data_IF_576061531513
#
_entry.id   IF_576061531513
#
_cell.length_a   1.000
_cell.length_b   1.000
_cell.length_c   1.000
_cell.angle_alpha   90.00
_cell.angle_beta   90.00
_cell.angle_gamma   90.00
#
_symmetry.space_group_name_H-M   'P 1'
#
loop_
_entity.id
_entity.type
_entity.pdbx_description
1 polymer ?
#
# COMPACT_ATOMS: atom_id res chain seq x y z
N UNK A 1 -27.02 32.76 -7.26
CA UNK A 1 -27.02 32.05 -6.04
C UNK A 1 -25.25 32.35 -5.34
N UNK A 2 -25.14 32.62 -4.38
CA UNK A 2 -24.13 32.65 -3.46
C UNK A 2 -23.60 32.02 -2.12
N UNK A 3 -22.55 31.32 -3.00
CA UNK A 3 -21.31 30.17 -2.32
C UNK A 3 -20.70 30.74 -1.35
N UNK A 4 -20.57 30.13 -0.03
CA UNK A 4 -18.79 30.62 0.34
C UNK A 4 -18.53 29.26 0.60
N UNK A 5 -17.05 28.81 -0.12
CA UNK A 5 -16.25 27.76 0.26
C UNK A 5 -14.78 28.42 0.67
N UNK A 6 -14.51 27.29 1.82
CA UNK A 6 -12.57 26.99 1.86
C UNK A 6 -12.22 26.35 0.58
N UNK A 7 -10.98 27.29 0.43
CA UNK A 7 -9.77 27.16 -0.41
C UNK A 7 -8.72 26.21 0.24
N UNK A 8 -8.54 24.86 -0.03
CA UNK A 8 -7.22 24.83 0.65
C UNK A 8 -6.51 24.22 -0.53
N UNK A 9 -5.39 23.62 0.27
CA UNK A 9 -4.11 23.23 -0.99
C UNK A 9 -4.70 21.57 -1.47
N UNK A 10 -4.42 21.13 -2.76
CA UNK A 10 -4.65 19.75 -2.91
C UNK A 10 -4.21 18.92 -2.54
N UNK A 11 -4.75 17.75 -2.03
CA UNK A 11 -4.18 16.67 -1.89
C UNK A 11 -4.41 15.79 -2.67
N UNK A 12 -2.60 15.16 -2.90
CA UNK A 12 -1.77 14.17 -3.64
C UNK A 12 -1.90 12.89 -3.06
N UNK A 13 -2.95 11.66 -3.66
CA UNK A 13 -2.95 10.60 -3.38
C UNK A 13 -1.04 9.89 -3.41
N UNK A 14 -0.81 10.14 -4.87
CA UNK A 14 0.84 9.91 -5.15
C UNK A 14 1.35 11.72 -4.92
N UNK A 15 2.05 11.16 -3.71
CA UNK A 15 3.15 12.55 -4.34
C UNK A 15 4.24 12.89 -5.01
N UNK A 16 4.25 14.42 -5.62
CA UNK A 16 5.52 14.98 -6.37
C UNK A 16 6.38 14.98 -5.59
N UNK A 17 6.46 15.46 -4.47
CA UNK A 17 7.43 15.92 -3.37
C UNK A 17 7.21 15.31 -2.38
N UNK A 18 8.69 14.37 -2.64
CA UNK A 18 8.57 14.22 -0.48
C UNK A 18 8.82 15.05 -0.06
N UNK A 19 8.83 15.80 1.27
CA UNK A 19 8.72 17.61 1.44
C UNK A 19 10.85 17.41 2.33
N UNK A 20 11.68 17.19 1.45
CA UNK A 20 13.29 17.40 1.45
C UNK A 20 13.49 16.28 2.57
N UNK A 21 12.77 15.17 2.80
CA UNK A 21 12.95 13.83 3.85
C UNK A 21 13.54 12.46 3.05
N UNK A 22 13.88 11.53 3.86
CA UNK A 22 13.97 10.49 3.60
C UNK A 22 12.28 9.65 3.17
N UNK A 23 12.22 8.94 2.15
CA UNK A 23 11.06 8.35 1.87
C UNK A 23 10.80 7.64 2.99
N UNK A 24 9.46 7.12 3.80
CA UNK A 24 8.99 5.97 5.10
C UNK A 24 9.44 4.76 3.69
N UNK A 25 9.76 3.83 4.76
CA UNK A 25 9.53 2.70 4.37
C UNK A 25 9.45 1.29 5.55
N UNK A 26 9.10 0.35 5.50
CA UNK A 26 9.25 -0.44 6.56
C UNK A 26 9.71 -2.36 5.95
N UNK A 27 10.08 -2.86 6.38
CA UNK A 27 10.89 -4.38 6.07
C UNK A 27 10.32 -5.32 6.99
N UNK A 28 9.45 -5.92 6.29
CA UNK A 28 9.25 -7.18 7.25
C UNK A 28 9.48 -8.66 6.55
N UNK A 29 10.19 -9.54 7.57
CA UNK A 29 10.83 -10.99 6.60
C UNK A 29 11.24 -10.36 5.36
N UNK A 30 12.17 -9.44 4.99
CA UNK A 30 12.36 -9.40 3.87
C UNK A 30 11.59 -8.74 2.75
N UNK A 31 10.30 -8.59 3.26
CA UNK A 31 9.51 -7.87 2.52
C UNK A 31 9.62 -5.96 2.68
N UNK A 32 9.82 -5.44 1.32
CA UNK A 32 10.13 -4.24 1.54
C UNK A 32 9.08 -2.70 1.07
N UNK A 33 8.72 -2.94 1.89
CA UNK A 33 6.81 -2.10 1.45
C UNK A 33 7.31 0.22 1.88
N UNK A 34 6.89 0.36 0.71
CA UNK A 34 7.38 1.71 0.54
C UNK A 34 5.99 2.20 0.55
N UNK A 35 5.64 3.53 0.58
CA UNK A 35 4.57 5.08 0.06
C UNK A 35 4.63 5.05 -1.59
N UNK A 36 4.16 5.22 -2.85
CA UNK A 36 4.16 5.36 -3.89
C UNK A 36 4.44 6.54 -3.81
N UNK A 37 5.00 7.18 -4.86
CA UNK A 37 5.40 8.64 -5.01
C UNK A 37 5.73 8.43 -6.93
N UNK A 38 5.77 9.76 -7.04
CA UNK A 38 5.95 10.08 -8.34
C UNK A 38 7.48 10.29 -8.79
N UNK A 39 8.22 10.12 -7.66
CA UNK A 39 9.92 10.44 -7.50
C UNK A 39 10.10 8.72 -7.39
N UNK A 40 9.76 7.84 -6.98
CA UNK A 40 9.66 6.60 -6.90
C UNK A 40 9.68 5.79 -8.12
N UNK A 41 8.15 6.58 -8.88
CA UNK A 41 8.00 5.95 -10.29
C UNK A 41 8.99 6.21 -11.21
N UNK A 42 9.52 7.39 -11.10
CA UNK A 42 10.77 7.94 -12.05
C UNK A 42 11.83 7.46 -12.14
N UNK A 43 12.04 6.60 -10.61
CA UNK A 43 13.22 6.08 -10.98
C UNK A 43 13.12 4.35 -11.01
N UNK A 44 11.98 3.53 -10.55
CA UNK A 44 12.03 2.21 -10.61
C UNK A 44 11.91 2.20 -12.81
N UNK A 45 11.60 3.55 -13.64
CA UNK A 45 10.92 3.59 -14.81
C UNK A 45 9.27 2.56 -15.01
N UNK A 46 8.58 3.54 -15.67
CA UNK A 46 6.84 3.05 -16.14
C UNK A 46 6.78 1.69 -16.53
N UNK A 47 7.59 1.05 -16.99
CA UNK A 47 7.97 -0.36 -17.61
C UNK A 47 7.54 -1.58 -16.22
N UNK A 48 8.88 -0.99 -15.15
CA UNK A 48 8.93 -2.57 -14.43
C UNK A 48 7.28 -1.90 -13.46
N UNK A 49 6.84 -1.25 -13.07
CA UNK A 49 5.69 -0.94 -11.98
C UNK A 49 4.38 -1.62 -12.52
N UNK A 50 4.34 -1.53 -14.13
CA UNK A 50 2.97 -1.72 -14.66
C UNK A 50 1.67 -0.69 -14.62
N UNK A 51 1.33 -1.69 -15.72
CA UNK A 51 -0.15 -0.23 -16.21
C UNK A 51 -1.16 -0.13 -14.29
N UNK A 52 -1.50 -1.09 -14.11
CA UNK A 52 -2.68 -1.07 -13.00
C UNK A 52 -2.18 -0.21 -12.30
N UNK A 53 -0.99 0.01 -11.31
CA UNK A 53 -0.19 1.15 -10.32
C UNK A 53 -0.28 2.41 -10.93
N UNK A 54 0.53 1.96 -12.27
CA UNK A 54 0.53 3.84 -13.05
C UNK A 54 -0.96 4.22 -13.27
N UNK A 55 -1.96 3.60 -13.71
CA UNK A 55 -3.04 4.10 -14.24
C UNK A 55 -3.83 4.43 -12.44
N UNK A 56 -3.44 3.87 -11.36
CA UNK A 56 -3.91 4.32 -10.19
C UNK A 56 -3.15 5.76 -9.55
N UNK A 57 -1.97 5.51 -9.89
CA UNK A 57 -1.01 7.22 -9.44
C UNK A 57 -1.87 7.88 -10.60
N UNK A 58 -1.95 7.90 -11.43
CA UNK A 58 -2.26 9.04 -12.35
C UNK A 58 -3.96 9.73 -12.38
N UNK A 59 -4.95 8.84 -12.02
CA UNK A 59 -6.20 8.93 -12.12
C UNK A 59 -6.84 8.75 -10.89
N UNK A 60 -6.02 8.39 -9.71
CA UNK A 60 -6.97 8.00 -8.47
C UNK A 60 -6.59 9.22 -7.51
N UNK A 61 -8.16 9.30 -7.01
CA UNK A 61 -7.60 10.81 -5.95
C UNK A 61 -7.91 10.25 -4.55
N UNK A 62 -7.08 10.86 -3.51
CA UNK A 62 -7.22 10.45 -2.40
C UNK A 62 -9.13 10.73 -1.18
N UNK A 63 -9.41 9.64 -0.94
CA UNK A 63 -10.55 9.69 -0.70
C UNK A 63 -10.48 10.26 1.32
N UNK A 64 -9.11 9.97 1.86
CA UNK A 64 -9.21 10.43 3.18
C UNK A 64 -7.95 11.47 3.24
N UNK A 65 -7.43 12.42 4.01
CA UNK A 65 -6.21 12.68 4.57
C UNK A 65 -5.65 12.08 5.23
N UNK A 66 -4.31 12.15 3.99
CA UNK A 66 -3.11 10.80 4.39
C UNK A 66 -3.41 9.77 4.13
N UNK A 67 -4.06 9.25 2.98
CA UNK A 67 -4.43 8.11 2.40
C UNK A 67 -3.28 7.87 1.75
N UNK A 68 -2.71 6.86 1.67
CA UNK A 68 -1.39 6.64 0.72
C UNK A 68 -1.26 5.01 0.22
N UNK A 69 -1.13 4.92 -1.33
CA UNK A 69 -0.46 3.79 -1.90
C UNK A 69 0.40 3.27 -0.95
N UNK A 70 0.38 1.80 -0.78
CA UNK A 70 1.41 1.18 0.08
C UNK A 70 2.12 -0.11 -0.92
N UNK A 71 2.72 0.19 -1.54
CA UNK A 71 3.46 -0.92 -2.47
C UNK A 71 4.87 -2.05 -1.33
N UNK A 72 4.77 -3.20 -1.86
CA UNK A 72 5.67 -4.00 -2.39
C UNK A 72 6.94 -3.40 -2.90
N UNK A 73 7.79 -2.75 -2.88
CA UNK A 73 9.10 -2.60 -3.61
C UNK A 73 10.13 -3.67 -4.27
N UNK A 74 10.05 -4.44 -3.32
CA UNK A 74 10.80 -5.61 -3.50
C UNK A 74 11.00 -6.85 -2.80
N UNK A 75 11.81 -8.01 -2.66
CA UNK A 75 11.76 -9.04 -1.36
C UNK A 75 12.98 -9.28 -1.68
N UNK A 76 13.93 -8.89 -0.03
CA UNK A 76 15.01 -9.75 0.43
C UNK A 76 15.01 -11.03 0.74
N UNK A 77 15.67 -11.82 -0.07
CA UNK A 77 15.39 -13.07 -0.09
C UNK A 77 16.05 -13.59 1.42
N UNK A 78 15.27 -14.69 1.71
CA UNK A 78 15.72 -15.22 2.64
C UNK A 78 14.62 -16.64 3.12
N UNK A 79 15.08 -17.72 3.61
CA UNK A 79 14.21 -18.64 4.34
C UNK A 79 12.73 -18.61 4.60
N UNK A 80 12.87 -17.82 5.13
CA UNK A 80 11.29 -17.18 5.59
C UNK A 80 10.18 -16.69 4.46
N UNK A 81 10.98 -16.14 3.44
CA UNK A 81 10.27 -15.72 2.34
C UNK A 81 10.27 -16.52 0.96
N UNK A 82 10.32 -17.67 1.07
CA UNK A 82 10.54 -18.46 0.25
C UNK A 82 9.69 -18.84 -0.98
N UNK A 83 9.02 -18.67 -2.29
CA UNK A 83 8.33 -18.53 -3.30
C UNK A 83 7.86 -16.51 -3.37
N UNK A 84 8.17 -16.07 -2.85
CA UNK A 84 7.76 -14.82 -2.82
C UNK A 84 9.51 -13.49 -3.75
N UNK A 85 10.24 -14.21 -3.65
CA UNK A 85 11.38 -13.52 -3.73
C UNK A 85 10.93 -12.66 -5.32
N UNK A 86 10.48 -13.16 -6.55
CA UNK A 86 10.23 -12.52 -7.83
C UNK A 86 9.01 -11.18 -7.28
N UNK A 87 8.92 -11.17 -6.46
CA UNK A 87 7.85 -9.85 -6.17
C UNK A 87 8.30 -8.60 -6.05
N UNK A 88 7.60 -7.94 -7.08
CA UNK A 88 8.18 -6.12 -7.14
C UNK A 88 6.60 -5.54 -7.44
N UNK A 89 7.05 -4.14 -7.28
CA UNK A 89 6.09 -2.97 -7.31
C UNK A 89 4.21 -4.02 -7.08
N UNK A 90 3.79 -4.22 -6.44
CA UNK A 90 2.84 -4.94 -5.93
C UNK A 90 2.14 -3.86 -5.18
N UNK A 91 1.07 -3.54 -5.65
CA UNK A 91 -0.05 -2.70 -4.01
C UNK A 91 -0.19 -3.92 -2.78
N UNK A 92 -0.19 -3.40 -1.62
CA UNK A 92 -0.92 -4.32 -0.68
C UNK A 92 -2.03 -3.87 -0.36
N UNK A 93 -2.93 -3.89 -0.41
CA UNK A 93 -4.10 -3.52 0.44
C UNK A 93 -5.12 -3.96 1.36
N UNK A 94 -4.63 -4.96 1.97
CA UNK A 94 -4.94 -5.85 3.30
C UNK A 94 -3.96 -6.10 3.83
N UNK A 95 -4.42 -6.21 5.25
CA UNK A 95 -3.09 -6.78 6.19
C UNK A 95 -3.98 -7.72 7.56
N UNK A 96 -3.96 -8.54 7.44
CA UNK A 96 -4.88 -9.69 8.34
C UNK A 96 -6.44 -9.01 7.67
N UNK A 97 -6.84 -8.96 6.82
CA UNK A 97 -8.14 -8.65 6.65
C UNK A 97 -8.90 -7.55 6.66
N UNK A 98 -7.42 -6.45 7.09
CA UNK A 98 -7.95 -5.02 7.45
C UNK A 98 -7.38 -4.36 6.37
N UNK A 99 -8.12 -3.29 6.09
CA UNK A 99 -7.52 -2.33 4.61
C UNK A 99 -6.56 -1.36 5.35
N UNK A 100 -5.71 -1.30 4.37
CA UNK A 100 -4.23 -0.49 4.16
C UNK A 100 -4.78 0.78 4.77
N UNK A 101 -4.71 1.99 5.33
CA UNK A 101 -4.70 3.39 5.13
C UNK A 101 -3.24 4.37 4.65
N UNK A 102 -2.35 3.48 4.78
CA UNK A 102 -1.03 4.20 4.60
C UNK A 102 0.12 3.76 5.48
N UNK A 103 1.36 4.40 5.32
CA UNK A 103 2.18 3.35 5.58
C UNK A 103 2.43 2.77 7.23
N UNK A 104 2.35 4.08 7.99
CA UNK A 104 2.06 4.42 9.61
C UNK A 104 1.19 3.14 9.68
N UNK A 105 0.06 3.10 9.35
CA UNK A 105 -1.06 2.18 9.68
C UNK A 105 -0.58 0.39 9.44
N UNK A 106 -0.28 0.45 8.15
CA UNK A 106 0.39 -0.67 8.19
C UNK A 106 1.94 -1.04 9.02
N UNK A 107 2.66 -0.38 9.91
CA UNK A 107 3.62 -0.65 11.10
C UNK A 107 2.89 -0.68 12.23
N UNK A 108 1.57 -0.08 12.42
CA UNK A 108 1.11 -0.57 13.84
C UNK A 108 0.41 -1.63 13.45
N UNK A 109 -0.34 -1.66 12.63
CA UNK A 109 -0.49 -3.35 12.67
C UNK A 109 0.05 -4.49 12.40
N UNK A 110 1.30 -4.24 11.74
CA UNK A 110 1.94 -5.74 12.42
C UNK A 110 2.49 -5.53 13.36
N UNK A 111 2.84 -4.25 14.17
CA UNK A 111 3.41 -4.23 15.77
C UNK A 111 2.45 -4.73 16.51
N UNK A 112 1.11 -4.33 16.19
CA UNK A 112 -0.05 -4.61 17.28
C UNK A 112 -0.28 -6.40 17.11
N UNK A 113 0.56 -7.09 15.87
CA UNK A 113 -0.12 -8.16 15.93
C UNK A 113 0.07 -9.72 16.59
N UNK A 114 -0.87 -9.74 17.10
CA UNK A 114 -0.73 -10.97 18.05
C UNK A 114 -1.13 -12.97 17.03
N UNK A 115 -1.28 -12.99 16.11
CA UNK A 115 -1.82 -13.97 15.37
C UNK A 115 -1.02 -14.62 14.99
N UNK A 116 -0.92 -15.92 14.67
CA UNK A 116 0.45 -16.73 14.56
C UNK A 116 1.07 -16.16 13.11
N UNK A 117 -0.02 -15.80 12.11
CA UNK A 117 0.63 -15.62 10.62
C UNK A 117 0.22 -14.08 10.35
N UNK A 118 1.02 -13.47 9.34
CA UNK A 118 1.08 -12.53 8.61
C UNK A 118 0.38 -12.15 7.53
N UNK A 119 -0.29 -12.02 7.14
CA UNK A 119 -1.24 -12.01 5.76
C UNK A 119 -1.17 -10.80 5.42
N UNK A 120 -0.56 -10.58 4.11
CA UNK A 120 -0.80 -9.75 3.19
C UNK A 120 -1.03 -9.78 1.56
N UNK A 121 -2.35 -9.24 1.56
CA UNK A 121 -3.41 -9.53 0.63
C UNK A 121 -2.93 -7.89 -0.28
N UNK A 122 -2.17 -8.86 -1.73
CA UNK A 122 -2.31 -7.68 -2.52
C UNK A 122 -2.85 -7.74 -3.99
N UNK A 123 -2.85 -6.63 -4.72
CA UNK A 123 -3.31 -6.61 -5.42
C UNK A 123 -3.33 -7.81 -6.83
N UNK A 124 -4.60 -8.21 -7.34
CA UNK A 124 -4.47 -9.44 -7.96
C UNK A 124 -5.12 -10.19 -7.32
N UNK A 125 -5.52 -10.77 -6.15
CA UNK A 125 -6.07 -11.39 -5.15
C UNK A 125 -4.32 -12.40 -4.89
N UNK A 126 -3.14 -11.76 -5.18
CA UNK A 126 -2.16 -12.57 -4.42
C UNK A 126 -2.02 -12.36 -3.32
N UNK A 127 -1.55 -13.54 -2.45
CA UNK A 127 -1.77 -13.56 -0.70
C UNK A 127 -0.28 -14.02 -0.61
N UNK A 128 0.47 -13.18 0.41
CA UNK A 128 1.91 -13.54 1.41
C UNK A 128 1.51 -14.22 2.62
N UNK A 129 1.11 -14.78 2.94
CA UNK A 129 1.50 -15.48 4.23
C UNK A 129 3.03 -15.87 4.57
N UNK A 130 2.94 -15.06 5.86
CA UNK A 130 4.61 -15.57 6.58
C UNK A 130 4.16 -16.11 8.26
N UNK A 131 4.54 -16.47 8.28
CA UNK A 131 4.73 -16.84 9.91
C UNK A 131 5.11 -15.99 10.56
N UNK A 132 4.63 -15.65 11.82
CA UNK A 132 5.41 -14.35 12.90
C UNK A 132 6.52 -14.66 13.45
N UNK A 133 6.30 -15.84 13.64
CA UNK A 133 7.75 -16.22 14.61
C UNK A 133 9.06 -16.10 13.73
N UNK A 134 8.57 -16.67 13.03
CA UNK A 134 9.61 -17.07 11.63
C UNK A 134 10.38 -15.86 11.58
N UNK A 135 9.55 -15.00 10.70
CA UNK A 135 9.78 -13.39 10.37
C UNK A 135 10.30 -12.65 11.76
N UNK A 136 9.62 -12.58 12.69
CA UNK A 136 10.71 -11.90 13.57
C UNK A 136 12.35 -12.25 14.01
N UNK A 137 12.29 -13.61 13.91
CA UNK A 137 13.32 -14.29 14.47
C UNK A 137 14.62 -13.60 13.01
N UNK A 138 13.85 -13.87 11.75
CA UNK A 138 14.91 -13.32 10.15
C UNK A 138 15.52 -12.08 10.51
N UNK A 139 14.19 -11.02 10.99
CA UNK A 139 14.42 -9.75 10.76
C UNK A 139 15.96 -9.31 10.92
N UNK A 140 16.39 -9.49 12.09
CA UNK A 140 18.20 -9.02 12.41
C UNK A 140 19.26 -9.98 11.43
N UNK A 141 18.97 -10.57 10.80
CA UNK A 141 19.62 -11.54 9.44
C UNK A 141 19.64 -11.31 8.42
N UNK A 142 18.37 -10.98 8.05
CA UNK A 142 18.23 -10.23 6.78
C UNK A 142 18.95 -9.19 6.41
N UNK A 143 18.43 -7.83 7.70
CA UNK A 143 19.24 -6.78 7.68
C UNK A 143 20.47 -6.59 8.01
N UNK A 144 20.98 -7.55 8.24
CA UNK A 144 22.68 -8.07 8.62
C UNK A 144 22.88 -8.11 6.95
N UNK A 145 22.73 -9.02 6.34
CA UNK A 145 23.29 -9.95 5.43
C UNK A 145 23.03 -8.74 3.88
N UNK A 146 22.49 -8.23 4.42
CA UNK A 146 21.88 -6.94 2.85
C UNK A 146 22.52 -5.65 3.26
N UNK A 147 22.65 -5.42 4.55
CA UNK A 147 23.58 -4.05 4.76
C UNK A 147 22.71 -2.87 5.22
N UNK A 148 21.21 -3.49 6.01
CA UNK A 148 20.34 -2.28 6.08
C UNK A 148 20.26 -1.82 7.60
N UNK A 149 20.38 -0.61 8.02
CA UNK A 149 20.99 0.05 9.15
C UNK A 149 19.40 -0.40 10.17
N UNK A 150 18.38 -0.38 9.51
CA UNK A 150 17.12 -0.38 10.32
C UNK A 150 15.83 -0.85 9.58
N UNK A 151 14.86 -1.90 9.88
CA UNK A 151 13.85 -2.56 9.79
C UNK A 151 13.09 -1.35 9.12
N UNK A 152 12.68 0.06 9.54
CA UNK A 152 11.92 1.36 9.68
C UNK A 152 12.65 2.37 9.42
N UNK A 153 12.32 3.27 8.96
CA UNK A 153 12.43 4.81 8.71
C UNK A 153 12.09 5.12 9.69
N UNK A 154 12.28 6.29 10.61
CA UNK A 154 12.65 7.12 11.49
C UNK A 154 11.40 7.81 11.92
N UNK A 155 10.46 8.65 10.85
CA UNK A 155 9.30 8.37 11.31
C UNK A 155 8.23 7.45 11.54
N UNK A 156 8.65 6.35 11.27
CA UNK A 156 7.67 5.08 11.83
C UNK A 156 8.07 4.89 13.15
N UNK A 157 8.89 5.06 13.67
CA UNK A 157 8.81 5.21 15.45
C UNK A 157 8.05 5.90 16.18
N UNK A 158 7.50 6.61 15.76
CA UNK A 158 5.97 7.53 16.67
C UNK A 158 4.76 6.58 16.41
N UNK A 159 4.24 6.94 17.57
CA UNK A 159 3.20 6.23 17.78
C UNK A 159 2.08 6.06 16.72
N UNK A 160 1.27 5.57 16.28
CA UNK A 160 -0.02 6.19 15.36
C UNK A 160 -1.30 6.55 16.19
N UNK A 161 -1.41 7.73 15.03
CA UNK A 161 -2.64 8.55 15.61
C UNK A 161 -3.56 7.90 14.67
N UNK A 162 -4.91 7.85 14.94
CA UNK A 162 -5.75 7.71 14.04
C UNK A 162 -6.62 9.28 13.50
N UNK A 163 -6.50 10.08 12.86
CA UNK A 163 -6.91 11.14 12.41
C UNK A 163 -8.31 11.48 11.49
N UNK A 164 -8.75 9.92 11.81
CA UNK A 164 -10.63 9.37 11.38
C UNK A 164 -11.35 10.01 12.48
N UNK A 165 -11.50 10.94 13.67
CA UNK A 165 -12.49 11.59 13.88
C UNK A 165 -13.23 12.65 13.39
N UNK A 166 -12.52 13.52 12.01
CA UNK A 166 -13.49 14.26 11.64
C UNK A 166 -14.29 14.37 10.73
N UNK A 167 -14.53 12.92 10.58
CA UNK A 167 -15.77 12.46 9.76
C UNK A 167 -16.99 11.53 9.74
N UNK A 168 -17.61 12.11 10.99
CA UNK A 168 -19.39 12.35 11.23
C UNK A 168 -19.82 13.08 10.12
N UNK A 169 -20.81 12.18 8.84
CA UNK A 169 -21.90 12.99 8.03
C UNK A 169 -21.05 12.71 6.70
N UNK A 170 -21.40 12.77 5.91
CA UNK A 170 -22.76 11.72 5.04
C UNK A 170 -22.79 10.43 4.43
N UNK A 171 -23.43 9.70 4.63
CA UNK A 171 -23.88 8.99 4.24
C UNK A 171 -24.71 9.66 2.91
N UNK A 172 -24.17 10.19 1.27
CA UNK A 172 -25.17 9.93 0.28
C UNK A 172 -24.38 9.12 -0.72
N UNK A 173 -24.77 7.96 -1.02
CA UNK A 173 -24.76 7.27 -2.05
C UNK A 173 -25.14 8.32 -3.20
N UNK A 174 -23.87 8.11 -4.05
CA UNK A 174 -23.50 8.96 -5.58
C UNK A 174 -22.38 7.89 -6.22
N UNK A 175 -23.29 7.39 -7.07
CA UNK A 175 -22.98 5.87 -8.14
C UNK A 175 -21.50 6.35 -9.00
N UNK A 176 -20.95 5.25 -8.96
CA UNK A 176 -20.09 4.36 -10.25
C UNK A 176 -19.31 5.56 -10.96
N UNK A 177 -18.34 5.10 -10.95
CA UNK A 177 -16.78 5.20 -11.73
C UNK A 177 -16.90 4.26 -12.52
N UNK A 178 -16.92 4.53 -13.87
CA UNK A 178 -16.93 3.61 -15.07
C UNK A 178 -16.55 1.85 -15.21
N UNK A 179 -15.48 1.80 -14.31
CA UNK A 179 -14.45 0.84 -14.91
C UNK A 179 -14.56 -0.32 -14.28
N UNK A 180 -15.97 -1.10 -14.28
CA UNK A 180 -16.55 -2.10 -13.35
C UNK A 180 -16.28 -3.45 -14.17
N UNK A 181 -15.33 -4.65 -13.81
CA UNK A 181 -14.98 -5.43 -14.74
C UNK A 181 -15.88 -6.63 -15.35
N UNK A 182 -16.05 -6.74 -16.87
CA UNK A 182 -17.16 -7.15 -17.65
C UNK A 182 -17.15 -8.73 -17.30
N UNK A 183 -18.26 -8.80 -16.70
CA UNK A 183 -18.77 -10.09 -16.41
C UNK A 183 -19.77 -10.50 -17.72
N UNK A 184 -18.84 -10.89 -18.30
CA UNK A 184 -19.86 -11.57 -19.51
C UNK A 184 -20.03 -12.46 -19.24
N UNK A 185 -21.64 -12.90 -19.00
CA UNK A 185 -22.53 -14.24 -18.83
C UNK A 185 -22.49 -14.18 -20.33
N UNK A 186 -22.51 -15.68 -20.47
CA UNK A 186 -22.68 -16.58 -21.67
C UNK A 186 -24.05 -16.42 -21.47
N UNK A 187 -25.43 -15.88 -22.03
CA UNK A 187 -26.29 -16.01 -22.54
C UNK A 187 -26.58 -14.51 -23.37
N UNK A 188 -26.98 -15.24 -24.77
CA UNK A 188 -27.67 -13.49 -25.51
C UNK A 188 -27.07 -13.85 -26.94
N UNK A 189 -26.66 -14.84 -27.58
CA UNK A 189 -26.17 -15.18 -29.29
C UNK A 189 -27.90 -15.23 -29.58
N UNK A 190 -28.62 -14.43 -29.99
CA UNK A 190 -29.50 -14.58 -30.96
C UNK A 190 -29.64 -13.20 -31.55
N UNK A 191 -29.51 -12.73 -32.63
CA UNK A 191 -30.88 -12.45 -33.75
C UNK A 191 -30.02 -12.00 -35.00
N UNK A 192 -31.26 -12.71 -36.45
CA UNK A 192 -30.33 -11.96 -37.62
C UNK A 192 -29.28 -12.63 -38.02
#
# INVERSE_FOLDING_TARGET
>A
MKVKTVLNPRVHLVPYHIEGGQPSYLIVAGLVFTPLSEALIDEECEDTIGLKLLAKARYSLAKFKGEQIVILSQVLANEVNIGYEDMSNQQVLKFNGVLIKNIRHLAHLVDSCKTKYLVFEFEDNFLVVLEREAAVAASPCVLKDYGIPSERSSDLLEPYVDLSEDNKATDHDIGDSPVSNLEIGFDGILWA
#
